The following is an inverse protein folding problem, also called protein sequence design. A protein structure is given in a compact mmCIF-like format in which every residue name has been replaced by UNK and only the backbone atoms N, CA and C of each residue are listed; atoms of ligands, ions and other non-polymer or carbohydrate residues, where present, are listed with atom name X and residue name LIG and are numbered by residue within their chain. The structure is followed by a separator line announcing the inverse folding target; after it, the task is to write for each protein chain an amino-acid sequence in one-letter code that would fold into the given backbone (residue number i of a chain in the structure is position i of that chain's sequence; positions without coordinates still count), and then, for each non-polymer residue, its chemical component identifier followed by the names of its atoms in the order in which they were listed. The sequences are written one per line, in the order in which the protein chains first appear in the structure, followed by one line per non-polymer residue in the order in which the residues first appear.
data_IF_044800553976
#
_entry.id   IF_044800553976
#
_cell.length_a   1.000
_cell.length_b   1.000
_cell.length_c   1.000
_cell.angle_alpha   90.00
_cell.angle_beta   90.00
_cell.angle_gamma   90.00
#
_symmetry.space_group_name_H-M   'P 1'
#
loop_
_entity.id
_entity.type
_entity.pdbx_description
1 polymer ?
#
# COMPACT_ATOMS: atom_id res chain seq x y z
N UNK A 1 29.58 -48.06 17.20
CA UNK A 1 30.36 -46.97 16.56
C UNK A 1 29.81 -45.69 16.98
N UNK A 2 29.95 -45.51 18.22
CA UNK A 2 29.82 -44.18 18.86
C UNK A 2 30.17 -42.65 18.26
N UNK A 3 29.37 -41.85 17.36
CA UNK A 3 29.46 -40.66 17.23
C UNK A 3 28.86 -39.42 18.17
N UNK A 4 29.97 -38.89 19.37
CA UNK A 4 29.92 -38.40 19.90
C UNK A 4 30.02 -37.07 19.24
N UNK A 5 28.32 -36.00 19.54
CA UNK A 5 28.63 -34.61 19.04
C UNK A 5 29.39 -33.92 20.06
N UNK A 6 30.22 -32.99 19.76
CA UNK A 6 30.91 -31.95 20.36
C UNK A 6 30.23 -30.70 21.01
N UNK A 7 29.66 -30.76 21.91
CA UNK A 7 29.01 -29.33 23.16
C UNK A 7 29.75 -28.02 22.60
N UNK A 8 29.57 -27.74 21.73
CA UNK A 8 29.76 -25.78 22.08
C UNK A 8 29.28 -25.08 23.15
N UNK A 9 29.95 -24.60 24.11
CA UNK A 9 30.17 -23.86 25.32
C UNK A 9 29.93 -22.31 24.47
N UNK A 10 28.83 -21.73 25.01
CA UNK A 10 28.13 -20.27 24.93
C UNK A 10 29.11 -19.38 25.66
N UNK A 11 30.30 -18.77 24.70
CA UNK A 11 30.90 -17.63 25.44
C UNK A 11 30.87 -16.27 24.32
N UNK A 12 29.98 -15.65 24.01
CA UNK A 12 30.29 -14.39 23.39
C UNK A 12 29.25 -13.20 24.06
N UNK A 13 29.48 -12.07 24.37
CA UNK A 13 28.68 -11.34 24.90
C UNK A 13 27.78 -10.27 23.64
N UNK A 14 26.35 -10.27 24.37
CA UNK A 14 25.55 -10.00 23.49
C UNK A 14 25.57 -8.66 22.74
N UNK A 15 25.67 -8.21 21.53
CA UNK A 15 26.21 -6.86 20.92
C UNK A 15 24.75 -6.58 20.85
N UNK A 16 23.98 -5.78 21.42
CA UNK A 16 22.62 -4.60 21.64
C UNK A 16 22.58 -3.50 20.53
N UNK A 17 23.72 -3.96 19.29
CA UNK A 17 23.43 -2.73 19.21
C UNK A 17 23.34 -3.25 17.06
N UNK A 18 21.77 -2.85 17.11
CA UNK A 18 21.62 -3.59 15.40
C UNK A 18 20.07 -3.36 15.48
N UNK A 19 19.17 -3.06 16.71
CA UNK A 19 17.78 -2.68 16.21
C UNK A 19 16.98 -0.94 16.45
N UNK A 20 18.39 -0.64 17.38
CA UNK A 20 17.18 1.00 18.16
C UNK A 20 17.05 1.90 17.40
N UNK A 21 17.44 2.01 16.32
CA UNK A 21 17.60 3.27 15.55
C UNK A 21 15.90 3.21 14.40
N UNK A 22 15.54 1.94 13.95
CA UNK A 22 14.29 2.04 13.04
C UNK A 22 13.19 2.11 14.03
N UNK A 23 13.27 1.55 15.45
CA UNK A 23 11.59 1.41 16.05
C UNK A 23 11.30 2.74 16.62
N UNK A 24 12.57 3.86 17.17
CA UNK A 24 11.95 5.02 17.67
C UNK A 24 12.03 6.13 16.77
N UNK A 25 11.57 5.97 15.33
CA UNK A 25 11.28 6.54 13.77
C UNK A 25 9.56 6.31 14.21
N UNK A 26 9.62 5.05 13.99
CA UNK A 26 7.79 4.68 13.95
C UNK A 26 6.75 5.32 15.22
N UNK A 27 7.36 5.53 16.59
CA UNK A 27 6.97 6.16 17.61
C UNK A 27 6.68 7.57 17.76
N UNK A 28 7.81 8.19 16.95
CA UNK A 28 8.03 9.53 16.68
C UNK A 28 6.47 10.42 15.53
N UNK A 29 6.83 9.96 14.69
CA UNK A 29 5.70 10.25 13.53
C UNK A 29 4.09 10.43 14.16
N UNK A 30 3.44 9.20 14.74
CA UNK A 30 2.55 9.42 15.88
C UNK A 30 2.51 10.15 16.52
N UNK A 31 3.54 10.82 17.35
CA UNK A 31 4.01 11.99 18.76
C UNK A 31 3.74 13.13 18.39
N UNK A 32 4.06 13.32 17.14
CA UNK A 32 4.82 14.63 16.55
C UNK A 32 3.56 15.40 15.74
N UNK A 33 2.51 14.79 14.97
CA UNK A 33 1.74 15.17 14.57
C UNK A 33 0.33 15.24 15.11
N UNK A 34 0.48 16.79 15.92
CA UNK A 34 -0.76 17.00 16.76
C UNK A 34 -1.55 17.71 15.54
N UNK A 35 -2.57 17.34 15.13
CA UNK A 35 -3.35 18.08 13.59
C UNK A 35 -3.98 18.89 14.71
N UNK A 36 -4.47 19.12 15.99
CA UNK A 36 -5.43 19.97 16.72
C UNK A 36 -4.51 21.55 16.51
N UNK A 37 -3.26 21.28 16.31
CA UNK A 37 -2.33 22.43 16.30
C UNK A 37 -2.38 23.16 14.57
N UNK A 38 -3.15 22.24 13.84
CA UNK A 38 -2.75 22.71 12.24
C UNK A 38 -4.07 23.30 11.70
N UNK A 39 -5.32 23.32 12.47
CA UNK A 39 -6.37 24.17 11.82
C UNK A 39 -7.05 23.18 11.29
N UNK A 40 -6.71 21.83 10.55
CA UNK A 40 -7.03 21.29 9.75
C UNK A 40 -8.48 20.20 10.70
N UNK A 41 -9.47 20.14 9.94
CA UNK A 41 -10.21 18.92 10.06
C UNK A 41 -9.64 17.31 9.59
N UNK A 42 -9.85 16.54 10.85
CA UNK A 42 -9.34 15.00 10.00
C UNK A 42 -10.52 14.32 10.98
N UNK A 43 -10.66 13.03 9.94
CA UNK A 43 -11.61 12.10 10.56
C UNK A 43 -10.92 11.11 10.86
N UNK A 44 -9.89 10.53 11.15
CA UNK A 44 -9.28 9.85 11.17
C UNK A 44 -8.17 9.54 10.44
N UNK A 45 -7.22 8.36 11.28
CA UNK A 45 -5.55 8.14 11.40
C UNK A 45 -5.46 6.63 11.29
N UNK A 46 -4.45 6.32 10.66
CA UNK A 46 -4.24 4.73 10.18
C UNK A 46 -2.78 4.86 10.46
N UNK A 47 -2.35 3.98 10.96
CA UNK A 47 -0.74 3.81 10.56
C UNK A 47 -0.65 2.41 9.82
N UNK A 48 -0.26 1.89 8.35
CA UNK A 48 -0.26 0.61 8.18
C UNK A 48 1.30 0.42 7.74
N UNK A 49 1.79 -0.02 8.81
CA UNK A 49 3.71 -0.77 8.64
C UNK A 49 4.13 0.69 8.39
N UNK A 50 4.88 1.14 7.66
CA UNK A 50 5.88 2.68 7.54
C UNK A 50 5.10 3.83 6.93
N UNK A 51 3.59 3.66 6.84
CA UNK A 51 2.75 4.71 5.93
C UNK A 51 1.42 5.21 6.89
N UNK A 52 2.06 6.40 7.22
CA UNK A 52 0.31 6.92 7.97
C UNK A 52 -0.39 7.52 6.58
N UNK A 53 -1.61 6.51 7.13
CA UNK A 53 -2.35 7.40 6.42
C UNK A 53 -3.93 8.38 7.51
N UNK A 54 -4.32 9.76 6.72
CA UNK A 54 -4.82 10.50 7.24
C UNK A 54 -6.22 10.50 6.47
N UNK A 55 -7.41 10.44 7.05
CA UNK A 55 -8.34 10.68 6.21
C UNK A 55 -9.18 12.12 6.67
N UNK A 56 -9.12 12.45 5.43
CA UNK A 56 -9.73 14.27 5.59
C UNK A 56 -10.86 14.25 4.89
N UNK A 57 -11.66 15.22 5.43
CA UNK A 57 -13.55 15.38 4.87
C UNK A 57 -13.57 16.19 4.03
N UNK A 58 -12.27 17.29 4.23
CA UNK A 58 -12.39 18.72 2.70
C UNK A 58 -11.09 18.31 2.40
N UNK A 59 -11.32 19.08 1.37
CA UNK A 59 -9.98 19.25 -0.06
C UNK A 59 -8.88 20.62 0.91
N UNK A 60 -9.56 21.27 1.38
CA UNK A 60 -8.58 22.46 1.68
C UNK A 60 -7.63 21.99 3.05
N UNK A 61 -8.23 21.24 3.85
CA UNK A 61 -7.81 20.86 5.04
C UNK A 61 -6.25 19.68 4.76
N UNK A 62 -6.83 19.24 3.31
CA UNK A 62 -6.01 18.30 2.99
C UNK A 62 -4.49 19.58 2.43
N UNK A 63 -4.49 20.06 1.81
CA UNK A 63 -3.60 21.02 1.34
C UNK A 63 -3.31 22.14 2.50
N UNK A 64 -3.16 22.27 3.02
CA UNK A 64 -2.93 23.06 4.76
C UNK A 64 -2.26 21.73 5.28
N UNK A 65 -2.44 20.48 5.16
CA UNK A 65 -1.40 19.26 6.46
C UNK A 65 -0.59 19.50 5.11
N UNK A 66 -0.79 19.40 3.70
CA UNK A 66 0.64 19.04 2.63
C UNK A 66 2.31 20.03 2.84
N UNK A 67 1.08 21.04 2.80
CA UNK A 67 2.05 22.37 2.96
C UNK A 67 2.88 22.52 4.62
N UNK A 68 2.12 21.88 5.44
CA UNK A 68 3.15 22.00 6.63
C UNK A 68 3.70 21.07 6.57
N UNK A 69 3.75 19.70 6.07
CA UNK A 69 4.50 18.69 6.37
C UNK A 69 5.84 18.63 5.38
N UNK A 70 5.55 19.96 4.48
CA UNK A 70 6.91 20.22 3.35
C UNK A 70 7.66 21.41 4.06
N UNK A 71 7.35 22.04 4.90
CA UNK A 71 8.00 22.86 5.99
C UNK A 71 8.65 22.44 6.90
N UNK A 72 8.30 21.34 7.42
CA UNK A 72 8.87 20.55 8.41
C UNK A 72 9.63 19.84 8.12
N UNK A 73 11.03 20.20 9.01
CA UNK A 73 12.38 19.26 8.32
C UNK A 73 12.09 18.32 8.64
N UNK A 74 11.69 17.90 9.77
CA UNK A 74 11.98 16.27 9.88
C UNK A 74 10.90 15.62 9.51
N UNK A 75 10.44 16.19 8.83
CA UNK A 75 9.29 15.32 7.16
C UNK A 75 9.48 15.53 6.24
N UNK A 76 10.95 16.66 5.82
CA UNK A 76 10.92 16.67 4.58
C UNK A 76 11.53 15.55 3.45
N UNK A 77 11.93 14.55 4.47
CA UNK A 77 11.79 13.23 3.80
C UNK A 77 10.64 12.11 3.17
N UNK A 78 9.41 13.01 3.65
CA UNK A 78 8.29 11.95 3.62
C UNK A 78 7.90 12.23 2.16
N UNK A 79 7.77 11.21 1.73
CA UNK A 79 6.52 11.20 0.13
C UNK A 79 5.03 11.35 0.16
N UNK A 80 4.25 12.25 0.27
CA UNK A 80 3.05 12.64 0.20
C UNK A 80 2.64 12.34 -0.90
N UNK A 81 1.54 10.86 -0.56
CA UNK A 81 1.21 10.38 -1.88
C UNK A 81 -0.42 10.73 -2.12
N UNK A 82 -1.05 11.40 -2.86
CA UNK A 82 -2.55 11.34 -2.84
C UNK A 82 -2.72 9.73 -3.04
N UNK A 83 -4.01 9.60 -2.69
CA UNK A 83 -4.64 8.31 -3.20
C UNK A 83 -5.11 7.92 -4.41
N UNK A 84 -4.53 7.46 -4.78
CA UNK A 84 -5.11 6.67 -6.72
C UNK A 84 -6.44 6.42 -6.66
N UNK A 85 -7.00 7.07 -7.45
CA UNK A 85 -8.44 6.15 -7.59
C UNK A 85 -8.54 4.34 -8.43
N UNK A 86 -8.27 3.96 -7.68
CA UNK A 86 -8.53 1.94 -7.74
C UNK A 86 -9.35 2.19 -8.30
N UNK A 87 -9.43 1.44 -9.87
CA UNK A 87 -10.56 0.72 -10.80
C UNK A 87 -11.09 -0.42 -10.20
N UNK A 88 -12.37 -0.98 -10.03
CA UNK A 88 -12.88 -2.01 -9.66
C UNK A 88 -12.16 -3.39 -10.79
N UNK A 89 -11.56 -4.05 -10.13
CA UNK A 89 -10.62 -5.35 -11.10
C UNK A 89 -11.70 -7.01 -10.67
N UNK A 90 -11.87 -7.21 -11.27
CA UNK A 90 -12.90 -8.56 -11.32
C UNK A 90 -11.95 -9.69 -12.27
N UNK A 91 -12.14 -11.00 -11.78
CA UNK A 91 -11.42 -12.34 -12.40
C UNK A 91 -12.74 -12.94 -12.76
N UNK A 92 -12.52 -13.40 -14.63
CA UNK A 92 -13.48 -13.81 -15.35
C UNK A 92 -12.78 -15.37 -15.64
N UNK A 93 -13.23 -16.09 -14.86
CA UNK A 93 -12.24 -17.97 -15.33
C UNK A 93 -13.69 -18.14 -16.81
N UNK A 94 -12.73 -19.55 -17.12
CA UNK A 94 -13.67 -20.17 -18.41
C UNK A 94 -13.99 -19.80 -19.67
N UNK A 95 -12.76 -18.80 -19.96
CA UNK A 95 -13.34 -18.22 -21.15
C UNK A 95 -12.59 -18.76 -22.29
N UNK A 96 -13.38 -19.19 -23.64
CA UNK A 96 -12.53 -20.12 -24.28
C UNK A 96 -11.35 -20.10 -24.67
N UNK A 97 -10.77 -20.53 -25.14
CA UNK A 97 -9.16 -20.12 -25.64
C UNK A 97 -9.01 -19.39 -27.22
N UNK A 98 -10.41 -19.82 -27.86
CA UNK A 98 -10.61 -18.91 -28.87
C UNK A 98 -11.41 -17.93 -29.20
N UNK A 99 -11.55 -17.08 -28.00
CA UNK A 99 -11.80 -16.09 -27.77
C UNK A 99 -11.22 -15.15 -27.59
N UNK A 100 -11.07 -14.14 -28.88
CA UNK A 100 -10.17 -12.63 -28.69
C UNK A 100 -10.43 -11.58 -27.28
N UNK A 101 -9.57 -10.69 -27.47
CA UNK A 101 -10.04 -9.39 -26.11
C UNK A 101 -11.11 -8.85 -26.64
N UNK A 102 -11.63 -8.73 -28.08
CA UNK A 102 -12.73 -7.79 -28.52
C UNK A 102 -14.15 -8.63 -28.14
N UNK A 103 -14.25 -9.83 -28.12
CA UNK A 103 -14.92 -10.73 -27.95
C UNK A 103 -15.84 -10.58 -26.50
N UNK A 104 -14.81 -10.78 -25.67
CA UNK A 104 -14.93 -10.83 -24.87
C UNK A 104 -15.50 -9.11 -23.53
N UNK A 105 -14.90 -8.30 -24.27
CA UNK A 105 -15.73 -6.97 -24.24
C UNK A 105 -16.92 -6.83 -24.70
N UNK A 106 -17.17 -7.14 -25.67
CA UNK A 106 -18.34 -7.19 -26.31
C UNK A 106 -19.53 -7.99 -25.91
N UNK A 107 -18.98 -9.08 -25.09
CA UNK A 107 -20.04 -9.75 -24.14
C UNK A 107 -20.65 -9.55 -23.21
N UNK A 108 -19.33 -8.47 -22.30
CA UNK A 108 -19.63 -7.72 -21.51
C UNK A 108 -20.20 -6.45 -21.70
N UNK A 109 -20.05 -5.85 -22.70
CA UNK A 109 -20.75 -4.66 -22.98
C UNK A 109 -22.29 -5.19 -23.35
N UNK A 110 -22.48 -6.25 -23.70
CA UNK A 110 -23.94 -6.41 -23.63
C UNK A 110 -24.76 -7.49 -22.31
N UNK A 111 -23.40 -7.91 -21.34
CA UNK A 111 -24.31 -8.17 -20.50
C UNK A 111 -24.76 -6.72 -19.26
N UNK A 112 -23.92 -5.84 -19.48
CA UNK A 112 -23.53 -5.08 -18.52
C UNK A 112 -24.45 -4.10 -18.78
N UNK A 113 -24.52 -3.73 -20.05
CA UNK A 113 -25.08 -2.17 -21.22
C UNK A 113 -24.25 -1.45 -20.81
N UNK A 114 -22.71 -1.33 -20.75
CA UNK A 114 -21.80 -0.40 -20.84
C UNK A 114 -20.64 -0.49 -22.05
N UNK A 115 -20.53 0.36 -22.43
CA UNK A 115 -19.35 0.78 -23.89
C UNK A 115 -18.27 -0.45 -23.57
N UNK A 116 -17.67 -0.98 -24.54
CA UNK A 116 -16.60 -1.67 -24.60
C UNK A 116 -15.18 -0.96 -24.00
N UNK A 117 -15.49 0.38 -24.36
CA UNK A 117 -14.13 1.05 -24.41
C UNK A 117 -13.96 1.35 -22.73
N UNK A 118 -14.76 0.93 -22.05
CA UNK A 118 -14.75 1.26 -20.39
C UNK A 118 -13.49 0.19 -19.75
N UNK A 119 -14.21 -0.98 -20.42
CA UNK A 119 -13.45 -2.55 -20.02
C UNK A 119 -11.90 -2.44 -20.82
N UNK A 120 -11.00 -2.91 -19.13
CA UNK A 120 -9.58 -2.86 -19.38
C UNK A 120 -9.10 -4.07 -19.29
N UNK A 121 -8.44 -5.08 -19.86
CA UNK A 121 -7.87 -6.23 -19.67
C UNK A 121 -6.13 -6.08 -18.43
N UNK A 122 -6.91 -6.26 -17.49
CA UNK A 122 -4.93 -6.41 -16.60
C UNK A 122 -4.08 -7.49 -16.81
N UNK A 123 -4.61 -8.71 -17.29
CA UNK A 123 -3.31 -9.51 -17.75
C UNK A 123 -3.70 -10.31 -18.99
N UNK A 124 -2.71 -10.86 -19.83
CA UNK A 124 -3.04 -11.40 -20.78
C UNK A 124 -4.22 -12.61 -20.65
N UNK A 125 -4.80 -12.97 -21.51
CA UNK A 125 -6.09 -14.01 -21.47
C UNK A 125 -5.34 -14.83 -22.03
N UNK A 126 -5.06 -15.88 -20.82
CA UNK A 126 -4.19 -17.38 -21.04
C UNK A 126 -4.92 -18.63 -20.72
N UNK A 127 -5.32 -18.91 -21.83
CA UNK A 127 -6.14 -20.41 -22.31
C UNK A 127 -5.67 -21.16 -21.44
N UNK A 128 -5.92 -22.17 -20.63
CA UNK A 128 -5.77 -23.36 -20.45
C UNK A 128 -4.89 -24.40 -21.17
N UNK A 129 -3.58 -24.86 -20.91
CA UNK A 129 -3.08 -25.56 -21.84
C UNK A 129 -3.78 -26.84 -22.15
N UNK A 130 -3.93 -27.59 -23.27
CA UNK A 130 -4.06 -29.16 -23.37
C UNK A 130 -2.64 -29.73 -22.97
#
# INVERSE_FOLDING_TARGET
MNRRWPTAQAHGPANPQGTCRQERNNHQIKASFNLSTIGAKVSGFRQISNVLTIDCPDEESREKIIEKVKVTEYLSSVEIKKPEKRFPHCIIYDIPKAMEEEDVFHSLSQATGMESSVFKISFKIKGRGE
#
